data_IF_985733581677
#
_entry.id   IF_985733581677
#
_cell.length_a   1.000
_cell.length_b   1.000
_cell.length_c   1.000
_cell.angle_alpha   90.00
_cell.angle_beta   90.00
_cell.angle_gamma   90.00
#
_symmetry.space_group_name_H-M   'P 1'
#
loop_
_entity.id
_entity.type
_entity.pdbx_description
1 polymer ?
#
# COMPACT_ATOMS: atom_id res chain seq x y z
N UNK A 1 -29.69 9.71 -13.52
CA UNK A 1 -28.24 10.30 -12.63
C UNK A 1 -27.78 9.27 -12.66
N UNK A 2 -26.26 9.32 -13.35
CA UNK A 2 -25.21 8.24 -13.18
C UNK A 2 -24.16 8.16 -11.95
N UNK A 3 -23.63 7.51 -11.56
CA UNK A 3 -22.47 8.10 -10.52
C UNK A 3 -21.65 8.84 -10.79
N UNK A 4 -21.51 9.06 -12.18
CA UNK A 4 -20.32 9.84 -12.52
C UNK A 4 -21.23 11.64 -12.41
N UNK A 5 -22.19 12.02 -12.54
CA UNK A 5 -23.25 12.75 -12.66
C UNK A 5 -23.75 13.33 -11.19
N UNK A 6 -23.56 11.92 -10.48
CA UNK A 6 -23.36 12.57 -8.74
C UNK A 6 -22.11 12.86 -8.07
N UNK A 7 -21.45 12.00 -8.69
CA UNK A 7 -20.36 12.74 -7.86
C UNK A 7 -19.44 13.92 -8.42
N UNK A 8 -19.71 14.22 -9.61
CA UNK A 8 -19.69 15.87 -9.98
C UNK A 8 -20.23 16.91 -9.38
N UNK A 9 -21.77 16.28 -8.75
CA UNK A 9 -22.16 17.19 -8.34
C UNK A 9 -22.02 17.36 -6.87
N UNK A 10 -21.69 16.31 -6.11
CA UNK A 10 -21.22 16.06 -4.99
C UNK A 10 -19.71 17.15 -4.89
N UNK A 11 -18.70 17.32 -6.02
CA UNK A 11 -17.53 17.75 -5.49
C UNK A 11 -17.89 19.28 -5.86
N UNK A 12 -18.86 20.24 -6.24
CA UNK A 12 -19.04 21.42 -6.88
C UNK A 12 -19.70 21.83 -5.16
N UNK A 13 -20.36 20.73 -4.62
CA UNK A 13 -20.75 21.10 -3.22
C UNK A 13 -19.57 21.46 -1.95
N UNK A 14 -18.51 20.86 -2.48
CA UNK A 14 -17.56 20.77 -1.22
C UNK A 14 -16.50 22.05 -1.12
N UNK A 15 -16.65 22.26 0.37
CA UNK A 15 -15.84 23.54 0.04
C UNK A 15 -14.38 23.64 0.32
N UNK A 16 -13.83 24.75 -0.65
CA UNK A 16 -12.79 25.06 -1.09
C UNK A 16 -11.82 24.51 0.68
N UNK A 17 -11.89 24.59 1.63
CA UNK A 17 -10.83 24.90 2.77
C UNK A 17 -10.65 23.14 2.99
N UNK A 18 -11.76 21.96 2.48
CA UNK A 18 -11.66 20.77 2.49
C UNK A 18 -11.56 20.03 0.83
N UNK A 19 -11.14 21.18 -0.47
CA UNK A 19 -10.99 20.59 -1.47
C UNK A 19 -9.32 19.60 -1.65
N UNK A 20 -9.15 19.85 -1.12
CA UNK A 20 -7.51 19.18 -0.64
C UNK A 20 -7.84 17.43 -0.09
N UNK A 21 -9.08 17.47 0.86
CA UNK A 21 -8.91 15.81 0.89
C UNK A 21 -9.73 14.73 -0.05
N UNK A 22 -10.31 15.87 -0.58
CA UNK A 22 -11.21 14.96 -2.43
C UNK A 22 -10.19 14.86 -2.69
N UNK A 23 -9.29 15.76 -3.09
CA UNK A 23 -8.15 15.49 -4.21
C UNK A 23 -7.30 14.56 -3.95
N UNK A 24 -7.04 14.60 -2.94
CA UNK A 24 -6.09 13.11 -2.29
C UNK A 24 -6.80 12.06 -2.21
N UNK A 25 -8.01 11.83 -2.27
CA UNK A 25 -8.58 10.85 -2.58
C UNK A 25 -8.50 10.26 -4.07
N UNK A 26 -8.66 11.04 -4.68
CA UNK A 26 -9.23 10.78 -6.56
C UNK A 26 -7.72 10.62 -6.53
N UNK A 27 -6.77 11.43 -6.15
CA UNK A 27 -5.52 10.62 -7.35
C UNK A 27 -5.01 9.65 -6.09
N UNK A 28 -5.25 8.62 -5.36
CA UNK A 28 -5.07 8.07 -4.70
C UNK A 28 -5.94 6.80 -5.45
N UNK A 29 -7.25 7.04 -5.95
CA UNK A 29 -7.67 5.76 -6.78
C UNK A 29 -7.62 5.59 -8.06
N UNK A 30 -7.45 6.94 -8.53
CA UNK A 30 -6.15 7.01 -9.91
C UNK A 30 -4.90 6.68 -10.52
N UNK A 31 -4.02 6.57 -8.94
CA UNK A 31 -2.87 5.67 -9.08
C UNK A 31 -3.18 4.33 -9.56
N UNK A 32 -2.51 4.04 -10.22
CA UNK A 32 -2.46 2.41 -10.93
C UNK A 32 -2.08 2.16 -9.54
N UNK A 33 -2.25 0.35 -9.48
CA UNK A 33 -1.68 -0.63 -8.39
C UNK A 33 -0.08 -0.17 -9.19
N UNK A 34 0.66 0.35 -7.94
CA UNK A 34 1.95 0.26 -8.03
C UNK A 34 2.37 -1.13 -8.18
N UNK A 35 2.77 -1.55 -9.72
CA UNK A 35 4.04 -2.63 -9.58
C UNK A 35 4.72 -2.58 -9.13
N UNK A 36 5.33 -3.78 -7.80
CA UNK A 36 6.48 -3.93 -7.36
C UNK A 36 7.44 -3.96 -8.36
N UNK A 37 8.89 -2.85 -7.89
CA UNK A 37 10.30 -2.46 -8.62
C UNK A 37 11.01 -4.11 -8.97
N UNK A 38 11.88 -4.08 -10.14
CA UNK A 38 12.67 -4.91 -10.14
C UNK A 38 13.44 -5.50 -8.82
N UNK A 39 13.72 -4.06 -7.88
CA UNK A 39 14.70 -4.41 -6.82
C UNK A 39 13.59 -5.49 -5.64
N UNK A 40 12.22 -4.77 -5.38
CA UNK A 40 11.66 -5.22 -4.73
C UNK A 40 10.81 -7.10 -5.22
N UNK A 41 10.96 -7.02 -6.46
CA UNK A 41 10.60 -8.78 -6.68
C UNK A 41 11.41 -9.02 -6.54
N UNK A 42 12.64 -8.86 -6.70
CA UNK A 42 14.40 -9.77 -6.25
C UNK A 42 14.41 -9.94 -4.62
N UNK A 43 14.10 -8.77 -4.08
CA UNK A 43 14.06 -8.88 -2.17
C UNK A 43 13.11 -9.76 -2.25
N UNK A 44 12.01 -10.43 -2.47
CA UNK A 44 10.93 -11.19 -2.17
C UNK A 44 11.39 -12.35 -2.68
N UNK A 45 12.21 -12.75 -3.72
CA UNK A 45 12.12 -14.18 -4.24
C UNK A 45 13.66 -14.26 -3.19
N UNK A 46 14.81 -13.28 -2.62
CA UNK A 46 15.64 -13.74 -1.84
C UNK A 46 15.17 -14.29 -0.62
N UNK A 47 13.89 -13.81 -0.06
CA UNK A 47 13.42 -14.18 1.10
C UNK A 47 12.51 -15.72 0.85
N UNK A 48 12.13 -15.89 -0.06
CA UNK A 48 11.52 -17.25 -0.74
C UNK A 48 12.64 -18.36 -0.49
N UNK A 49 13.36 -18.27 -1.31
CA UNK A 49 14.78 -18.53 -1.31
C UNK A 49 15.36 -19.36 0.00
N UNK A 50 15.77 -18.29 0.76
CA UNK A 50 16.37 -18.51 2.45
C UNK A 50 15.47 -19.56 3.17
N UNK A 51 13.89 -19.23 2.65
CA UNK A 51 13.31 -20.39 3.54
C UNK A 51 13.42 -21.59 2.79
N UNK A 52 13.55 -21.69 1.63
CA UNK A 52 13.67 -23.11 0.75
C UNK A 52 15.06 -23.64 1.68
N UNK A 53 15.96 -22.46 1.77
CA UNK A 53 17.35 -23.04 2.07
C UNK A 53 17.57 -23.71 3.78
N UNK A 54 16.93 -23.12 4.20
CA UNK A 54 16.36 -23.39 5.72
C UNK A 54 17.42 -21.88 6.59
N UNK A 55 17.62 -21.23 5.83
CA UNK A 55 18.27 -19.89 6.31
C UNK A 55 17.29 -19.14 6.87
N UNK A 56 16.06 -18.99 6.24
CA UNK A 56 15.24 -17.79 6.38
C UNK A 56 14.22 -18.48 7.47
N UNK A 57 13.37 -16.79 7.92
CA UNK A 57 12.15 -17.74 9.21
C UNK A 57 11.36 -16.37 8.58
N UNK A 58 10.09 -17.06 9.37
CA UNK A 58 8.65 -16.61 9.13
C UNK A 58 8.20 -15.98 10.43
N UNK A 59 7.54 -14.64 10.55
CA UNK A 59 7.33 -14.58 11.86
C UNK A 59 5.79 -14.38 11.55
N UNK A 60 4.56 -14.77 12.62
CA UNK A 60 3.44 -14.01 12.61
C UNK A 60 3.17 -12.99 13.42
N UNK A 61 4.19 -12.25 14.42
CA UNK A 61 3.95 -10.78 14.81
C UNK A 61 4.98 -10.31 15.10
N UNK A 62 5.41 -9.17 15.56
CA UNK A 62 6.37 -8.18 15.55
C UNK A 62 7.38 -8.29 16.85
N UNK A 63 6.66 -8.68 17.30
CA UNK A 63 7.00 -8.97 18.81
C UNK A 63 8.35 -10.64 18.67
N UNK A 64 7.90 -11.26 18.25
CA UNK A 64 8.75 -12.31 18.03
C UNK A 64 10.16 -12.16 17.03
N UNK A 65 9.56 -10.93 15.89
CA UNK A 65 10.74 -10.26 15.07
C UNK A 65 11.81 -10.14 15.67
N UNK A 66 11.29 -8.83 17.11
CA UNK A 66 11.87 -7.99 17.37
C UNK A 66 12.82 -8.98 18.91
N UNK A 67 12.27 -10.12 19.44
CA UNK A 67 12.83 -10.77 20.38
C UNK A 67 14.28 -11.70 19.94
N UNK A 68 14.09 -11.78 18.32
CA UNK A 68 15.86 -12.44 17.85
C UNK A 68 16.67 -11.31 17.70
N UNK A 69 15.99 -10.24 17.79
CA UNK A 69 17.29 -8.60 17.52
C UNK A 69 18.29 -8.20 18.46
N UNK A 70 17.46 -8.77 19.62
CA UNK A 70 17.96 -8.49 21.13
C UNK A 70 18.97 -9.26 21.47
N UNK A 71 19.63 -9.60 21.00
CA UNK A 71 20.79 -10.28 21.77
C UNK A 71 21.83 -9.05 22.78
#
# INVERSE_FOLDING_TARGET
MSDRERAMQLLNAVPDYKIGYVVAYLQGVTAGEDEPNVETLTAFAEGDRMLEDGTGQRYTNTKDLFADLED
#
